data_IF_731348444315
#
_entry.id   IF_731348444315
#
_cell.length_a   1.000
_cell.length_b   1.000
_cell.length_c   1.000
_cell.angle_alpha   90.00
_cell.angle_beta   90.00
_cell.angle_gamma   90.00
#
_symmetry.space_group_name_H-M   'P 1'
#
loop_
_entity.id
_entity.type
_entity.pdbx_description
1 polymer ?
#
# COMPACT_ATOMS: atom_id res chain seq x y z
N UNK A 1 22.25 -5.22 -29.23
CA UNK A 1 20.97 -6.25 -27.77
C UNK A 1 21.47 -4.72 -27.13
N UNK A 2 21.07 -3.87 -26.18
CA UNK A 2 21.29 -2.78 -25.21
C UNK A 2 21.19 -3.54 -23.98
N UNK A 3 22.85 -3.62 -23.16
CA UNK A 3 22.71 -4.10 -22.01
C UNK A 3 21.63 -3.23 -21.03
N UNK A 4 20.87 -2.92 -20.70
CA UNK A 4 19.91 -1.79 -19.78
C UNK A 4 18.66 -2.56 -18.89
N UNK A 5 18.98 -4.15 -18.34
CA UNK A 5 18.35 -4.45 -17.69
C UNK A 5 18.86 -5.68 -16.68
N UNK A 6 19.64 -5.54 -16.49
CA UNK A 6 20.65 -6.56 -15.31
C UNK A 6 19.95 -5.96 -13.54
N UNK A 7 18.64 -5.55 -13.85
CA UNK A 7 18.52 -4.98 -12.53
C UNK A 7 17.61 -5.44 -11.41
N UNK A 8 16.68 -6.42 -12.03
CA UNK A 8 15.85 -7.05 -11.26
C UNK A 8 15.43 -8.75 -12.18
N UNK A 9 15.94 -9.53 -12.01
CA UNK A 9 15.78 -10.77 -12.00
C UNK A 9 16.17 -11.69 -11.27
N UNK A 10 16.15 -11.78 -9.86
CA UNK A 10 16.57 -13.09 -8.86
C UNK A 10 14.85 -13.58 -9.07
N UNK A 11 15.07 -14.79 -10.01
CA UNK A 11 14.12 -15.47 -10.10
C UNK A 11 13.81 -16.63 -9.27
N UNK A 12 13.50 -16.25 -7.58
CA UNK A 12 13.33 -16.77 -6.30
C UNK A 12 11.43 -16.63 -6.42
N UNK A 13 11.48 -17.53 -5.64
CA UNK A 13 10.12 -17.53 -5.34
C UNK A 13 9.76 -16.29 -3.67
N UNK A 14 8.27 -16.02 -3.81
CA UNK A 14 8.28 -15.34 -2.60
C UNK A 14 6.71 -15.36 -1.65
N UNK A 15 6.20 -15.01 -0.77
CA UNK A 15 5.47 -15.26 -0.26
C UNK A 15 4.90 -14.18 -0.18
N UNK A 16 2.88 -14.44 -1.01
CA UNK A 16 2.04 -13.38 -0.74
C UNK A 16 1.54 -13.20 0.75
N UNK A 17 2.20 -11.75 1.07
CA UNK A 17 1.68 -11.34 2.76
C UNK A 17 0.08 -11.34 3.03
N UNK A 18 -0.55 -11.35 2.23
CA UNK A 18 -2.24 -11.25 1.96
C UNK A 18 -3.11 -12.80 2.03
N UNK A 19 -2.48 -13.59 1.11
CA UNK A 19 -3.10 -15.08 0.83
C UNK A 19 -2.32 -16.33 1.57
N UNK A 20 -0.65 -15.80 2.03
CA UNK A 20 0.26 -16.96 2.03
C UNK A 20 1.00 -17.82 0.88
N UNK A 21 0.28 -17.63 -0.25
CA UNK A 21 0.65 -18.45 -1.64
C UNK A 21 2.27 -18.29 -2.15
N UNK A 22 3.07 -19.64 -2.00
CA UNK A 22 4.40 -18.67 -2.95
C UNK A 22 4.10 -18.51 -4.41
N UNK A 23 4.49 -17.07 -4.88
CA UNK A 23 4.73 -16.62 -6.26
C UNK A 23 5.95 -16.64 -6.54
N UNK A 24 6.27 -16.74 -7.88
CA UNK A 24 7.57 -16.14 -8.53
C UNK A 24 7.72 -14.67 -8.21
N UNK A 25 8.93 -14.25 -7.89
CA UNK A 25 9.17 -12.49 -7.77
C UNK A 25 8.87 -11.90 -9.11
N UNK A 26 8.55 -12.36 -10.19
CA UNK A 26 8.03 -11.56 -11.63
C UNK A 26 6.70 -11.45 -11.26
N UNK A 27 6.00 -12.49 -10.57
CA UNK A 27 4.46 -12.27 -10.69
C UNK A 27 3.68 -11.71 -8.99
N UNK A 28 5.06 -11.32 -8.17
CA UNK A 28 4.55 -10.40 -7.24
C UNK A 28 4.98 -9.04 -7.33
N UNK A 29 4.24 -7.93 -6.45
CA UNK A 29 4.35 -7.04 -6.35
C UNK A 29 5.23 -6.71 -4.94
N UNK A 30 6.15 -5.95 -4.88
CA UNK A 30 6.81 -5.26 -3.68
C UNK A 30 6.13 -4.61 -3.00
N UNK A 31 5.48 -4.78 -1.64
CA UNK A 31 4.92 -3.42 -1.10
C UNK A 31 5.63 -2.90 -0.19
N UNK A 32 5.65 -1.77 0.03
CA UNK A 32 6.24 -0.79 1.02
C UNK A 32 4.98 -0.06 2.12
N UNK A 33 5.05 -0.80 3.12
CA UNK A 33 4.24 -0.39 4.50
C UNK A 33 3.78 1.37 4.22
N UNK A 34 5.27 1.62 4.19
CA UNK A 34 5.29 3.16 4.15
C UNK A 34 5.12 4.28 2.93
N UNK A 35 4.74 3.37 2.15
CA UNK A 35 4.39 4.04 0.60
C UNK A 35 5.27 5.34 0.11
N UNK A 36 6.88 4.48 0.62
CA UNK A 36 7.88 5.21 -0.54
C UNK A 36 8.73 4.50 -1.09
N UNK A 37 8.16 4.53 -2.63
CA UNK A 37 8.92 3.49 -3.42
C UNK A 37 10.11 4.04 -3.76
N UNK A 38 10.72 5.16 -3.85
CA UNK A 38 11.97 5.72 -4.43
C UNK A 38 13.28 5.46 -3.25
N UNK A 39 13.10 5.78 -2.12
CA UNK A 39 13.97 5.20 -1.09
C UNK A 39 13.97 3.63 -1.09
N UNK A 40 14.96 3.13 -1.58
CA UNK A 40 15.25 1.92 -1.44
C UNK A 40 16.43 1.44 -0.77
N UNK A 41 17.32 2.22 0.00
CA UNK A 41 18.31 1.55 0.59
C UNK A 41 17.94 1.07 2.16
N UNK A 42 18.47 0.50 2.69
CA UNK A 42 18.16 0.09 3.72
C UNK A 42 16.97 -1.17 4.47
N UNK A 43 15.80 -1.08 2.92
CA UNK A 43 14.83 -1.52 3.24
C UNK A 43 14.84 -2.53 2.75
N UNK A 44 14.10 -3.54 3.48
CA UNK A 44 13.08 -4.92 2.44
C UNK A 44 11.72 -4.39 2.55
N UNK A 45 11.32 -5.19 1.42
CA UNK A 45 9.91 -4.98 0.90
C UNK A 45 9.59 -6.37 1.32
N UNK A 46 7.92 -6.24 1.39
CA UNK A 46 7.23 -7.50 1.67
C UNK A 46 6.46 -7.79 -0.06
N UNK A 47 5.99 -8.76 -0.06
CA UNK A 47 5.13 -9.25 -1.37
C UNK A 47 3.93 -9.59 -1.25
N UNK A 48 3.11 -8.95 -2.52
CA UNK A 48 1.68 -9.21 -2.74
C UNK A 48 1.95 -10.06 -4.06
N UNK A 49 1.13 -11.15 -4.31
CA UNK A 49 0.82 -11.69 -5.38
C UNK A 49 -0.12 -10.78 -6.66
N UNK A 50 0.08 -10.34 -7.74
CA UNK A 50 -0.96 -9.46 -8.26
C UNK A 50 -2.31 -9.56 -8.49
N UNK A 51 -3.25 -10.74 -8.15
CA UNK A 51 -4.68 -10.83 -7.68
C UNK A 51 -4.92 -9.56 -6.47
N UNK A 52 -4.50 -10.36 -5.53
CA UNK A 52 -3.93 -9.74 -4.29
C UNK A 52 -3.88 -7.87 -4.13
N UNK A 53 -2.50 -7.55 -4.63
CA UNK A 53 -2.46 -6.23 -5.28
C UNK A 53 -3.56 -5.63 -6.06
N UNK A 54 -4.17 -6.06 -6.45
CA UNK A 54 -5.46 -5.63 -6.94
C UNK A 54 -6.72 -5.12 -6.05
N UNK A 55 -6.60 -6.12 -5.17
CA UNK A 55 -7.88 -5.87 -4.54
C UNK A 55 -7.53 -5.28 -3.01
N UNK A 56 -6.30 -4.68 -3.08
CA UNK A 56 -5.82 -3.76 -1.75
C UNK A 56 -6.53 -2.60 -2.29
N UNK A 57 -6.90 -1.91 -1.32
CA UNK A 57 -7.13 -0.48 -1.48
C UNK A 57 -5.79 0.79 -0.96
N UNK A 58 -5.90 1.41 -2.47
CA UNK A 58 -4.38 1.92 -2.34
C UNK A 58 -4.51 3.25 -1.46
N UNK A 59 -5.83 3.35 -0.95
CA UNK A 59 -5.65 4.63 -0.08
C UNK A 59 -4.41 5.15 0.77
N UNK A 60 -3.89 6.44 0.62
CA UNK A 60 -3.20 7.02 1.33
C UNK A 60 -2.65 6.61 2.41
N UNK A 61 -1.59 5.90 3.63
CA UNK A 61 -1.69 6.42 4.90
C UNK A 61 -1.11 7.22 5.39
N UNK A 62 -0.39 8.13 5.06
CA UNK A 62 -0.51 10.06 5.44
C UNK A 62 -1.55 9.89 5.85
N UNK A 63 -1.67 10.23 6.84
CA UNK A 63 -3.10 11.40 7.52
C UNK A 63 -3.85 10.30 7.66
N UNK A 64 -3.86 9.12 8.11
CA UNK A 64 -5.12 8.00 8.09
C UNK A 64 -5.55 7.91 9.55
N UNK A 65 -4.91 7.90 10.38
CA UNK A 65 -4.92 7.82 12.08
C UNK A 65 -5.68 9.65 12.55
N UNK A 66 -5.25 10.42 11.92
CA UNK A 66 -6.43 11.86 12.16
C UNK A 66 -7.24 11.70 11.34
N UNK A 67 -7.75 10.88 9.97
CA UNK A 67 -9.07 11.18 9.58
C UNK A 67 -9.79 10.16 10.57
N UNK A 68 -8.99 8.67 10.98
CA UNK A 68 -10.05 7.98 11.66
C UNK A 68 -10.43 8.57 13.38
N UNK A 69 -9.16 9.62 13.63
CA UNK A 69 -9.93 10.65 14.97
C UNK A 69 -10.69 10.98 14.94
N UNK A 70 -11.09 11.92 13.56
CA UNK A 70 -11.59 12.85 13.06
C UNK A 70 -13.26 12.37 12.55
N UNK A 71 -13.25 11.20 12.04
CA UNK A 71 -14.31 10.65 12.04
C UNK A 71 -14.87 9.98 13.39
N UNK A 72 -14.67 10.09 14.30
CA UNK A 72 -14.95 9.49 15.52
C UNK A 72 -14.86 7.96 15.99
N UNK A 73 -13.75 7.10 15.07
CA UNK A 73 -13.88 5.82 15.34
C UNK A 73 -13.46 5.66 16.47
N UNK A 74 -14.51 4.70 17.30
CA UNK A 74 -14.45 3.83 18.38
C UNK A 74 -15.84 5.08 19.36
N UNK A 75 -15.77 6.41 18.92
CA UNK A 75 -16.41 7.27 19.94
C UNK A 75 -17.87 7.78 19.62
N UNK A 76 -18.35 7.10 17.92
CA UNK A 76 -19.52 7.40 17.29
C UNK A 76 -20.34 5.92 16.95
N UNK A 77 -21.14 6.01 16.26
CA UNK A 77 -22.30 4.69 16.11
C UNK A 77 -21.58 4.17 14.53
N UNK A 78 -21.54 2.89 14.21
CA UNK A 78 -20.46 2.56 12.95
C UNK A 78 -21.13 3.52 11.63
N UNK A 79 -22.83 3.53 11.69
CA UNK A 79 -23.08 4.45 10.42
C UNK A 79 -22.82 5.74 10.77
N UNK A 80 -22.56 6.49 11.47
CA UNK A 80 -22.16 7.91 11.80
C UNK A 80 -20.77 7.88 11.56
N UNK A 81 -20.07 7.31 12.04
CA UNK A 81 -18.80 6.58 11.27
C UNK A 81 -18.11 6.52 10.12
N UNK A 82 -19.02 5.47 9.16
CA UNK A 82 -18.36 5.14 8.14
C UNK A 82 -19.04 6.56 7.13
N UNK A 83 -20.30 7.21 7.35
CA UNK A 83 -20.63 8.80 6.98
C UNK A 83 -19.84 9.46 6.81
N UNK A 84 -18.88 10.11 7.75
CA UNK A 84 -17.72 10.98 8.21
C UNK A 84 -16.27 10.52 7.49
N UNK A 85 -16.41 9.33 7.65
CA UNK A 85 -14.79 8.70 7.16
C UNK A 85 -15.22 8.55 5.79
N UNK A 86 -15.66 8.59 5.14
CA UNK A 86 -16.17 8.41 3.95
C UNK A 86 -16.40 10.13 3.09
N UNK A 87 -16.75 11.03 3.88
CA UNK A 87 -16.48 12.68 3.03
C UNK A 87 -15.21 13.07 3.48
N UNK A 88 -14.64 12.76 4.65
CA UNK A 88 -13.37 12.84 4.85
C UNK A 88 -12.19 12.12 3.79
N UNK A 89 -12.27 11.08 3.47
CA UNK A 89 -11.78 10.52 2.29
C UNK A 89 -11.32 10.90 1.12
N UNK A 90 -12.81 11.59 0.80
CA UNK A 90 -13.30 12.04 -0.74
C UNK A 90 -12.75 14.05 -0.38
N UNK A 91 -12.53 14.18 0.46
CA UNK A 91 -12.32 15.63 0.83
C UNK A 91 -10.65 16.23 0.72
N UNK A 92 -10.03 14.57 1.44
CA UNK A 92 -8.86 14.28 1.50
C UNK A 92 -8.01 14.53 0.15
N UNK A 93 -7.20 15.68 -0.45
CA UNK A 93 -6.26 16.16 -1.24
C UNK A 93 -5.26 15.44 -0.97
N UNK A 94 -4.41 14.65 -1.33
CA UNK A 94 -3.60 14.21 -1.16
C UNK A 94 -2.41 14.88 -0.75
N UNK A 95 -2.09 15.09 0.67
CA UNK A 95 -0.68 16.29 0.92
C UNK A 95 0.30 16.64 -0.15
N UNK A 96 0.43 17.65 -0.29
CA UNK A 96 1.38 18.28 -1.77
C UNK A 96 2.62 16.72 -1.91
N UNK A 97 2.93 16.23 -2.52
CA UNK A 97 4.29 15.29 -2.56
C UNK A 97 5.63 16.18 -2.29
N UNK A 98 6.33 16.93 -1.32
CA UNK A 98 7.86 17.75 -1.69
C UNK A 98 8.27 16.87 -2.39
N UNK A 99 8.60 17.42 -3.77
CA UNK A 99 8.82 17.28 -4.81
C UNK A 99 10.93 17.17 -4.69
#
# INVERSE_FOLDING_TARGET
>A
MSDRNAWHRDGGEVTCLSCGESVSRDDAREYDKHGDRWNREEKSFEFLCKPCYRECCHSPRRGLEERLIEAGAGTTDQTTFLRRYCALARDGTPPERER
#
